data_IF_124956325752
#
_entry.id   IF_124956325752
#
_cell.length_a   1.000
_cell.length_b   1.000
_cell.length_c   1.000
_cell.angle_alpha   90.00
_cell.angle_beta   90.00
_cell.angle_gamma   90.00
#
_symmetry.space_group_name_H-M   'P 1'
#
loop_
_entity.id
_entity.type
_entity.pdbx_description
1 polymer ?
#
# COMPACT_ATOMS: atom_id res chain seq x y z
N UNK A 1 0.61 -2.51 -26.59
CA UNK A 1 1.64 -2.98 -25.97
C UNK A 1 2.22 -2.49 -24.45
N UNK A 2 2.22 -3.84 -23.27
CA UNK A 2 1.88 -3.56 -21.80
C UNK A 2 1.18 -2.71 -21.24
N UNK A 3 -0.14 -3.41 -21.09
CA UNK A 3 -1.16 -2.70 -19.68
C UNK A 3 -0.74 -2.41 -18.81
N UNK A 4 -0.33 -1.22 -18.70
CA UNK A 4 -0.44 -0.69 -17.01
C UNK A 4 -1.49 -0.90 -16.47
N UNK A 5 -1.09 -1.50 -15.15
CA UNK A 5 -2.19 -2.01 -14.55
C UNK A 5 -3.04 -0.93 -13.96
N UNK A 6 -4.73 -1.03 -14.84
CA UNK A 6 -5.59 0.07 -14.57
C UNK A 6 -6.80 -0.70 -14.14
N UNK A 7 -6.88 -0.29 -11.95
CA UNK A 7 -7.90 -0.67 -11.46
C UNK A 7 -7.44 -0.80 -9.83
N UNK A 8 -6.81 0.07 -9.28
CA UNK A 8 -6.67 1.03 -8.00
C UNK A 8 -7.33 2.04 -7.67
N UNK A 9 -8.82 2.39 -7.59
CA UNK A 9 -9.77 3.44 -7.36
C UNK A 9 -8.89 3.95 -6.15
N UNK A 10 -8.22 4.96 -6.11
CA UNK A 10 -7.86 5.14 -4.58
C UNK A 10 -9.60 5.25 -3.49
N UNK A 11 -10.56 5.80 -4.13
CA UNK A 11 -11.76 5.33 -3.53
C UNK A 11 -11.97 4.59 -2.70
N UNK A 12 -11.56 3.20 -3.12
CA UNK A 12 -11.87 1.87 -2.05
C UNK A 12 -10.87 1.68 -1.21
N UNK A 13 -9.50 2.32 -1.00
CA UNK A 13 -8.63 2.57 -0.27
C UNK A 13 -9.01 3.71 0.50
N UNK A 14 -8.99 3.88 1.65
CA UNK A 14 -9.45 4.98 3.13
C UNK A 14 -7.27 5.18 2.95
N UNK A 15 -6.47 6.20 2.50
CA UNK A 15 -5.65 6.64 2.31
C UNK A 15 -5.14 7.53 3.58
N UNK A 16 -6.38 8.01 4.25
CA UNK A 16 -6.04 8.81 5.66
C UNK A 16 -6.13 8.20 6.46
N UNK A 17 -6.92 6.91 6.28
CA UNK A 17 -6.29 5.94 7.68
C UNK A 17 -5.47 4.97 7.43
N UNK A 18 -4.71 4.87 6.45
CA UNK A 18 -3.77 4.35 6.27
C UNK A 18 -2.69 4.35 6.74
N UNK A 19 -2.69 3.41 7.99
CA UNK A 19 -0.78 3.23 8.17
C UNK A 19 0.27 3.13 7.33
N UNK A 20 0.32 4.08 6.97
CA UNK A 20 2.01 4.47 5.93
C UNK A 20 3.55 3.73 6.34
N UNK A 21 4.19 3.40 5.95
CA UNK A 21 5.32 2.99 6.30
C UNK A 21 6.29 3.24 5.29
N UNK A 22 8.01 2.93 5.24
CA UNK A 22 9.05 2.74 4.35
C UNK A 22 9.06 1.13 4.04
N UNK A 23 9.15 1.19 2.36
CA UNK A 23 9.40 -0.51 2.35
C UNK A 23 11.04 -0.43 2.64
N UNK A 24 11.67 -0.77 3.29
CA UNK A 24 13.22 -0.48 3.57
C UNK A 24 13.49 -1.90 2.95
N UNK A 25 12.99 -3.01 2.86
CA UNK A 25 13.58 -4.18 2.66
C UNK A 25 14.34 -4.53 1.66
N UNK A 26 14.50 -3.72 0.47
CA UNK A 26 15.91 -3.88 -0.26
C UNK A 26 15.84 -2.52 -0.66
N UNK A 27 16.84 -2.19 -1.33
CA UNK A 27 16.86 -0.99 -2.32
C UNK A 27 16.12 -0.75 -3.61
N UNK A 28 15.40 -0.48 -3.95
CA UNK A 28 14.92 -0.63 -4.99
C UNK A 28 15.16 0.37 -6.45
N UNK A 29 16.23 1.22 -6.07
CA UNK A 29 16.02 2.13 -6.98
C UNK A 29 15.29 3.50 -6.61
N UNK A 30 14.03 3.27 -5.79
CA UNK A 30 12.97 3.93 -6.19
C UNK A 30 12.92 4.57 -4.56
N UNK A 31 12.05 5.68 -3.68
CA UNK A 31 11.66 5.09 -2.46
C UNK A 31 10.05 4.35 -3.04
N UNK A 32 9.81 3.67 -2.08
CA UNK A 32 8.54 2.60 -1.96
C UNK A 32 8.21 2.70 -0.08
N UNK A 33 7.00 2.86 -0.50
CA UNK A 33 6.43 2.88 0.74
C UNK A 33 5.34 1.87 0.64
N UNK A 34 4.86 0.96 2.19
CA UNK A 34 3.67 0.05 2.53
C UNK A 34 2.53 0.97 3.25
N UNK A 35 1.46 0.70 2.58
CA UNK A 35 0.26 1.29 3.19
C UNK A 35 -0.25 0.04 3.99
N UNK A 36 -1.19 -0.19 4.93
CA UNK A 36 -1.70 -0.79 5.77
C UNK A 36 -3.42 -0.38 5.62
N UNK A 37 -4.38 -0.49 5.02
CA UNK A 37 -5.79 -0.32 5.20
C UNK A 37 -6.40 -1.18 4.97
N UNK A 38 -8.14 -1.11 6.03
CA UNK A 38 -8.92 -2.07 5.79
C UNK A 38 -9.55 -1.93 4.46
N UNK A 39 -10.07 -2.41 4.04
CA UNK A 39 -11.09 -2.60 2.64
C UNK A 39 -11.75 -3.68 2.40
N UNK A 40 -13.23 -3.91 2.71
CA UNK A 40 -14.23 -4.96 2.47
C UNK A 40 -14.37 -5.74 3.69
N UNK A 41 -13.99 -5.28 5.40
CA UNK A 41 -13.97 -5.73 6.16
C UNK A 41 -12.46 -6.57 6.07
N UNK A 42 -11.84 -6.46 5.61
CA UNK A 42 -10.19 -7.27 5.23
C UNK A 42 -8.95 -6.05 5.56
N UNK A 43 -7.70 -6.53 6.29
CA UNK A 43 -6.85 -5.86 5.74
C UNK A 43 -5.80 -5.97 4.65
N UNK A 44 -5.15 -4.43 4.04
CA UNK A 44 -4.61 -4.52 2.85
C UNK A 44 -3.41 -4.09 3.00
N UNK A 45 -2.44 -4.54 2.03
CA UNK A 45 -0.58 -3.78 1.99
C UNK A 45 -1.06 -3.24 0.86
N UNK A 46 -0.49 -2.55 0.78
CA UNK A 46 -0.67 -1.89 -0.99
C UNK A 46 0.84 -1.38 -0.86
N UNK A 47 1.57 -1.44 -1.61
CA UNK A 47 3.29 -0.89 -2.24
C UNK A 47 3.14 0.33 -2.80
N UNK A 48 3.49 1.24 -3.09
CA UNK A 48 3.38 2.12 -3.94
C UNK A 48 4.66 3.10 -3.35
N UNK A 49 5.15 4.14 -4.79
CA UNK A 49 5.78 5.34 -4.45
C UNK A 49 5.11 6.64 -5.01
N UNK A 50 5.29 7.12 -4.43
CA UNK A 50 5.07 8.74 -4.91
C UNK A 50 5.61 9.56 -5.58
N UNK A 51 5.51 10.34 -6.78
CA UNK A 51 5.72 10.96 -7.87
C UNK A 51 5.21 12.31 -8.19
N UNK A 52 5.63 13.09 -8.93
CA UNK A 52 5.64 14.54 -8.97
C UNK A 52 3.96 14.28 -9.61
N UNK A 53 3.76 13.32 -11.03
CA UNK A 53 2.98 13.00 -11.50
C UNK A 53 1.75 12.41 -10.77
N UNK A 54 1.61 12.07 -9.23
CA UNK A 54 0.64 11.49 -8.76
C UNK A 54 1.46 9.82 -7.91
N UNK A 55 0.77 9.19 -7.11
CA UNK A 55 0.45 8.00 -6.60
C UNK A 55 1.06 6.78 -7.70
N UNK A 56 1.80 5.95 -7.25
CA UNK A 56 1.96 4.54 -8.19
C UNK A 56 1.99 3.83 -7.26
N UNK A 57 0.80 2.87 -7.60
CA UNK A 57 0.90 1.67 -6.88
C UNK A 57 2.04 0.64 -7.51
N UNK A 58 2.86 -0.11 -6.76
CA UNK A 58 3.07 -1.10 -7.36
C UNK A 58 2.60 -2.44 -6.95
N UNK A 59 2.00 -2.69 -6.32
CA UNK A 59 1.59 -3.46 -5.55
C UNK A 59 0.63 -4.04 -4.40
N UNK A 60 -0.33 -4.62 -4.49
CA UNK A 60 -1.67 -5.00 -3.91
C UNK A 60 -1.87 -6.51 -3.83
N UNK A 61 -1.91 -6.59 -2.26
CA UNK A 61 -1.93 -7.87 -1.61
C UNK A 61 -2.87 -8.23 -0.39
N UNK A 62 -3.58 -9.03 0.10
CA UNK A 62 -4.17 -9.51 1.26
C UNK A 62 -2.98 -9.16 2.74
N UNK A 63 -3.15 -8.59 3.56
CA UNK A 63 -2.70 -8.77 4.92
C UNK A 63 -2.15 -10.24 5.75
N UNK A 64 -1.14 -10.58 5.77
CA UNK A 64 -0.56 -11.26 6.78
C UNK A 64 -0.87 -11.27 8.02
N UNK A 65 -0.87 -11.99 8.77
CA UNK A 65 -1.20 -12.01 10.22
C UNK A 65 -0.43 -11.19 11.16
N UNK A 66 1.11 -11.32 10.61
CA UNK A 66 2.18 -10.50 11.22
C UNK A 66 2.13 -8.82 10.97
N UNK A 67 1.05 -8.48 9.65
CA UNK A 67 0.57 -6.66 9.29
C UNK A 67 -0.78 -6.63 10.24
N UNK A 68 -1.15 -7.38 10.15
CA UNK A 68 -2.44 -7.43 11.33
C UNK A 68 -2.32 -6.43 12.38
N UNK A 69 -1.18 -7.78 13.09
CA UNK A 69 -0.91 -7.51 14.32
C UNK A 69 -0.05 -6.34 14.79
N UNK A 70 0.30 -5.61 13.21
CA UNK A 70 1.22 -4.32 13.71
C UNK A 70 0.06 -3.25 13.33
N UNK A 71 -0.57 -3.79 12.46
CA UNK A 71 -2.25 -2.63 12.45
C UNK A 71 -2.77 -2.00 13.37
N UNK A 72 -3.03 -3.65 14.22
CA UNK A 72 -3.17 -2.93 15.33
C UNK A 72 -2.63 -2.57 16.83
N UNK A 73 -1.01 -2.48 16.75
CA UNK A 73 -0.65 -2.01 17.31
C UNK A 73 0.02 -0.72 17.36
N UNK A 74 -0.32 -0.15 15.91
CA UNK A 74 -0.42 1.30 15.80
C UNK A 74 -0.96 2.22 16.09
N UNK A 75 -0.41 3.22 16.69
CA UNK A 75 -1.24 4.37 17.51
C UNK A 75 -2.38 4.95 16.84
#
# INVERSE_FOLDING_TARGET
MSHGFRGFEPRWFDWDNAFVSLDDRREYGELRQVALAPMDGRLWVVVFTDRPEGRRVIGLRKAKLREYRRYEQAP
#
